data_IF_524150354158
#
_entry.id   IF_524150354158
#
_cell.length_a   1.000
_cell.length_b   1.000
_cell.length_c   1.000
_cell.angle_alpha   90.00
_cell.angle_beta   90.00
_cell.angle_gamma   90.00
#
_symmetry.space_group_name_H-M   'P 1'
#
loop_
_entity.id
_entity.type
_entity.pdbx_description
1 polymer ?
#
# COMPACT_ATOMS: atom_id res chain seq x y z
N UNK A 1 -6.89 -15.52 43.50
CA UNK A 1 -5.34 -15.70 42.69
C UNK A 1 -4.84 -15.84 41.40
N UNK A 2 -6.00 -17.80 41.47
CA UNK A 2 -6.09 -18.19 40.56
C UNK A 2 -6.83 -17.24 39.44
N UNK A 3 -8.13 -16.72 39.49
CA UNK A 3 -8.81 -16.63 38.75
C UNK A 3 -8.38 -15.08 37.91
N UNK A 4 -7.42 -14.02 38.39
CA UNK A 4 -6.89 -13.02 38.00
C UNK A 4 -5.75 -13.25 37.07
N UNK A 5 -5.26 -14.47 37.40
CA UNK A 5 -3.99 -15.11 36.12
C UNK A 5 -4.40 -15.57 34.77
N UNK A 6 -5.61 -16.32 35.12
CA UNK A 6 -6.43 -16.47 34.02
C UNK A 6 -6.64 -15.15 33.10
N UNK A 7 -7.67 -14.31 33.80
CA UNK A 7 -7.65 -12.68 32.97
C UNK A 7 -6.54 -12.59 32.59
N UNK A 8 -5.46 -12.57 33.13
CA UNK A 8 -4.20 -11.71 32.50
C UNK A 8 -4.06 -12.54 30.97
N UNK A 9 -3.81 -13.87 31.01
CA UNK A 9 -3.50 -14.89 30.09
C UNK A 9 -4.60 -14.50 29.04
N UNK A 10 -5.79 -14.64 29.61
CA UNK A 10 -7.04 -14.38 28.24
C UNK A 10 -6.83 -12.68 27.87
N UNK A 11 -6.29 -11.31 28.41
CA UNK A 11 -6.52 -10.50 28.29
C UNK A 11 -4.74 -10.49 27.14
N UNK A 12 -4.23 -11.23 27.51
CA UNK A 12 -3.02 -11.23 26.51
C UNK A 12 -3.25 -12.19 25.21
N UNK A 13 -3.68 -12.54 25.04
CA UNK A 13 -4.92 -13.73 23.81
C UNK A 13 -5.60 -12.68 22.83
N UNK A 14 -5.75 -11.71 23.37
CA UNK A 14 -6.86 -10.49 22.66
C UNK A 14 -5.83 -9.93 21.95
N UNK A 15 -4.90 -9.29 22.80
CA UNK A 15 -4.12 -8.38 22.07
C UNK A 15 -2.81 -9.28 20.89
N UNK A 16 -3.65 -9.93 20.24
CA UNK A 16 -2.85 -10.94 19.09
C UNK A 16 -2.98 -9.67 17.51
N UNK A 17 -2.34 -8.77 17.59
CA UNK A 17 -2.35 -7.29 16.47
C UNK A 17 -2.87 -8.14 14.84
N UNK A 18 -3.83 -7.44 14.51
CA UNK A 18 -4.54 -7.22 13.23
C UNK A 18 -3.04 -6.57 12.37
N UNK A 19 -3.02 -7.52 11.57
CA UNK A 19 -1.39 -7.36 10.48
C UNK A 19 -2.29 -6.28 9.72
N UNK A 20 -2.59 -5.12 9.75
CA UNK A 20 -3.20 -4.39 8.58
C UNK A 20 -2.78 -4.29 7.50
N UNK A 21 -2.99 -4.60 6.01
CA UNK A 21 -2.44 -4.86 4.74
C UNK A 21 -1.37 -3.07 4.49
N UNK A 22 -0.27 -3.33 4.33
CA UNK A 22 0.11 -2.15 4.12
C UNK A 22 -0.03 -1.07 2.56
N UNK A 23 -0.54 0.35 2.58
CA UNK A 23 -0.77 1.33 1.82
C UNK A 23 0.14 2.00 1.39
N UNK A 24 0.79 2.14 0.36
CA UNK A 24 1.29 3.24 -0.08
C UNK A 24 0.75 4.03 -0.98
N UNK A 25 1.57 5.40 -0.70
CA UNK A 25 0.98 6.51 -1.89
C UNK A 25 2.20 6.87 -2.50
N UNK A 26 1.59 6.63 -3.81
CA UNK A 26 2.50 6.70 -4.89
C UNK A 26 2.44 8.17 -6.12
N UNK A 27 3.38 9.11 -5.85
CA UNK A 27 2.72 10.79 -6.66
C UNK A 27 3.64 10.11 -8.05
N UNK A 28 2.88 10.63 -8.81
CA UNK A 28 3.25 10.77 -10.36
C UNK A 28 3.11 11.99 -11.24
N UNK A 29 4.39 12.13 -11.54
CA UNK A 29 4.00 13.11 -12.25
C UNK A 29 3.54 13.32 -13.93
N UNK A 30 2.58 13.93 -14.15
CA UNK A 30 2.39 14.14 -15.31
C UNK A 30 0.76 13.06 -15.26
N UNK A 31 0.17 12.78 -14.50
CA UNK A 31 -1.27 11.97 -13.98
C UNK A 31 -2.44 12.79 -14.26
N UNK A 32 -2.40 13.11 -15.40
CA UNK A 32 -3.92 13.88 -15.46
C UNK A 32 -5.22 13.65 -16.35
N UNK A 33 -4.66 11.88 -17.06
CA UNK A 33 -5.95 11.84 -17.71
C UNK A 33 -6.53 10.38 -16.88
N UNK A 34 -7.43 9.61 -17.68
CA UNK A 34 -8.11 8.50 -17.27
C UNK A 34 -7.13 7.64 -17.29
N UNK A 35 -6.99 7.67 -19.10
CA UNK A 35 -5.86 6.39 -19.58
C UNK A 35 -4.19 6.48 -19.01
N UNK A 36 -4.06 7.45 -18.65
CA UNK A 36 -2.95 7.26 -18.20
C UNK A 36 -2.70 6.72 -17.37
N UNK A 37 -4.00 7.02 -15.72
CA UNK A 37 -4.58 6.28 -14.85
C UNK A 37 -4.00 4.60 -14.78
N UNK A 38 -5.28 4.67 -16.33
CA UNK A 38 -5.58 2.91 -16.22
C UNK A 38 -3.74 2.09 -16.60
N UNK A 39 -3.00 2.80 -17.48
CA UNK A 39 -1.52 2.27 -17.64
C UNK A 39 -0.92 2.06 -16.40
N UNK A 40 -1.04 2.70 -15.44
CA UNK A 40 0.24 3.32 -14.28
C UNK A 40 -0.90 2.15 -13.27
N UNK A 41 -2.12 1.89 -13.26
CA UNK A 41 -2.96 0.64 -12.09
C UNK A 41 -2.30 -0.71 -13.08
N UNK A 42 -2.14 -0.58 -13.95
CA UNK A 42 -2.02 -2.01 -14.51
C UNK A 42 -0.44 -2.33 -14.25
N UNK A 43 0.42 -1.43 -14.84
CA UNK A 43 1.46 -1.75 -14.36
C UNK A 43 1.46 -1.51 -12.74
N UNK A 44 1.52 -0.73 -11.76
CA UNK A 44 1.61 -1.40 -10.30
C UNK A 44 1.04 -2.80 -9.98
N UNK A 45 -0.16 -3.02 -10.32
CA UNK A 45 -1.09 -4.05 -10.24
C UNK A 45 0.33 -5.32 -10.73
N UNK A 46 0.94 -5.32 -11.64
CA UNK A 46 1.57 -6.44 -11.91
C UNK A 46 2.86 -6.92 -10.87
N UNK A 47 2.95 -5.61 -10.20
CA UNK A 47 4.07 -6.02 -8.73
C UNK A 47 3.61 -7.21 -8.02
N UNK A 48 4.63 -8.05 -7.39
CA UNK A 48 4.31 -8.94 -6.54
C UNK A 48 3.83 -8.43 -5.31
N UNK A 49 2.71 -8.88 -4.62
CA UNK A 49 1.90 -8.88 -3.50
C UNK A 49 1.08 -7.14 -3.73
N UNK A 50 0.75 -6.66 -4.64
CA UNK A 50 0.03 -6.45 -4.81
C UNK A 50 -1.42 -6.58 -4.75
N UNK A 51 -2.46 -6.12 -4.03
CA UNK A 51 -3.75 -6.79 -3.56
C UNK A 51 -4.42 -5.76 -4.70
N UNK A 52 -4.53 -4.02 -4.77
CA UNK A 52 -5.43 -3.23 -5.13
C UNK A 52 -4.71 -2.10 -5.85
N UNK A 53 -4.99 -1.22 -6.22
CA UNK A 53 -4.87 -0.07 -7.28
C UNK A 53 -5.44 0.53 -6.82
N UNK A 54 -5.62 1.88 -6.87
CA UNK A 54 -6.64 2.82 -6.77
C UNK A 54 -6.14 4.65 -7.35
N UNK A 55 -6.59 4.71 -7.81
CA UNK A 55 -5.88 6.13 -8.74
C UNK A 55 -6.84 7.40 -8.39
N UNK A 56 -6.05 8.29 -8.02
CA UNK A 56 -6.93 10.00 -7.38
C UNK A 56 -6.17 10.63 -8.35
N UNK A 57 -6.89 10.64 -9.80
CA UNK A 57 -6.23 11.94 -10.90
C UNK A 57 -5.95 13.40 -10.62
N UNK A 58 -6.80 14.01 -9.91
CA UNK A 58 -7.10 15.82 -8.60
C UNK A 58 -5.74 15.54 -8.16
N UNK A 59 -5.51 14.67 -7.61
CA UNK A 59 -3.78 14.68 -6.86
C UNK A 59 -2.85 14.24 -6.85
N UNK A 60 -3.15 13.75 -7.97
CA UNK A 60 -1.83 13.26 -9.15
C UNK A 60 -0.92 11.70 -8.14
N UNK A 61 -2.15 10.83 -7.60
CA UNK A 61 -1.62 10.12 -6.61
C UNK A 61 -2.43 8.60 -6.93
N UNK A 62 -1.41 7.71 -6.68
CA UNK A 62 -1.71 6.42 -6.82
C UNK A 62 -1.83 5.58 -5.52
N UNK A 63 -2.61 5.12 -5.01
CA UNK A 63 -3.07 4.44 -3.48
C UNK A 63 -2.33 2.86 -3.94
N UNK A 64 -1.66 2.54 -3.59
CA UNK A 64 -1.21 0.42 -3.74
C UNK A 64 -1.09 -0.14 -2.43
N UNK A 65 -2.29 -0.78 -2.53
CA UNK A 65 -2.65 -1.72 -1.49
C UNK A 65 -2.29 -2.99 -1.45
N UNK A 66 -1.24 -3.49 -0.40
CA UNK A 66 -0.12 -4.36 -0.52
C UNK A 66 -1.04 -6.28 0.29
N UNK A 67 -0.37 -6.52 -0.15
CA UNK A 67 -0.87 -7.90 0.60
C UNK A 67 -0.57 -8.04 2.14
N UNK A 68 -1.12 -8.62 2.89
CA UNK A 68 -0.59 -8.82 4.48
C UNK A 68 0.90 -8.56 4.68
N UNK A 69 1.84 -10.06 3.98
CA UNK A 69 3.12 -10.49 3.99
C UNK A 69 3.62 -9.53 3.33
N UNK A 70 3.18 -8.79 2.05
CA UNK A 70 3.89 -8.06 1.08
C UNK A 70 4.50 -6.77 1.38
N UNK A 71 5.37 -5.58 0.86
CA UNK A 71 5.94 -5.00 0.94
C UNK A 71 6.17 -4.25 -0.49
N UNK A 72 6.46 -2.81 -0.89
CA UNK A 72 6.47 -2.34 -2.10
C UNK A 72 7.90 -1.56 -1.71
N UNK A 73 8.83 -1.22 -2.55
CA UNK A 73 10.11 -0.69 -2.25
C UNK A 73 9.77 0.49 -3.51
N UNK A 74 10.71 1.77 -2.94
CA UNK A 74 10.45 2.57 -4.01
C UNK A 74 10.86 2.60 -5.23
N UNK A 75 11.70 1.64 -5.56
CA UNK A 75 12.56 1.03 -6.19
C UNK A 75 11.92 0.54 -7.53
N UNK A 76 10.98 -0.60 -6.56
CA UNK A 76 9.73 -1.33 -7.53
C UNK A 76 8.59 -0.20 -7.95
N UNK A 77 8.42 0.89 -7.58
CA UNK A 77 7.01 1.78 -7.71
C UNK A 77 7.95 3.12 -8.60
N UNK A 78 8.92 3.07 -8.72
CA UNK A 78 9.45 3.73 -9.60
C UNK A 78 9.60 3.18 -11.15
N UNK A 79 10.47 1.89 -10.75
CA UNK A 79 10.24 1.38 -12.22
C UNK A 79 8.82 1.04 -13.18
N UNK A 80 7.68 0.24 -12.12
CA UNK A 80 6.35 0.39 -12.68
C UNK A 80 5.58 2.04 -13.42
N UNK A 81 5.97 3.09 -12.34
CA UNK A 81 6.00 4.09 -13.24
C UNK A 81 6.23 4.19 -13.98
N UNK A 82 7.96 4.35 -14.33
CA UNK A 82 8.82 4.66 -15.39
C UNK A 82 7.93 3.77 -16.76
N UNK A 83 8.04 2.61 -16.56
CA UNK A 83 7.55 1.79 -17.59
C UNK A 83 6.10 1.89 -18.08
N UNK A 84 5.06 2.79 -16.91
CA UNK A 84 3.99 3.07 -18.10
C UNK A 84 3.97 4.79 -18.54
N UNK A 85 5.44 4.63 -18.56
CA UNK A 85 5.27 6.43 -19.19
C UNK A 85 5.62 7.42 -18.42
N UNK A 86 5.29 7.34 -17.33
CA UNK A 86 5.99 8.35 -16.65
C UNK A 86 6.56 8.58 -15.29
N UNK A 87 7.12 9.65 -14.51
CA UNK A 87 7.90 9.90 -13.20
C UNK A 87 7.17 9.84 -11.76
N UNK A 88 8.09 8.96 -11.14
CA UNK A 88 8.24 9.06 -9.75
C UNK A 88 8.21 10.22 -8.97
N UNK A 89 7.16 11.10 -8.58
CA UNK A 89 7.27 11.92 -7.42
C UNK A 89 7.79 11.63 -6.34
N UNK A 90 6.94 11.02 -5.95
CA UNK A 90 7.75 10.89 -4.48
C UNK A 90 6.70 9.51 -3.67
N UNK A 91 7.24 9.00 -2.99
CA UNK A 91 6.64 7.68 -2.60
C UNK A 91 6.74 7.97 -1.14
N UNK A 92 5.42 7.20 -0.62
CA UNK A 92 5.05 7.53 1.04
C UNK A 92 4.62 5.81 0.93
N UNK A 93 5.35 5.38 2.33
CA UNK A 93 3.81 4.44 2.88
C UNK A 93 3.24 4.85 4.53
N UNK A 94 2.09 4.89 3.44
CA UNK A 94 0.86 5.01 5.08
C UNK A 94 0.44 3.86 5.86
N UNK A 95 1.08 2.51 5.42
CA UNK A 95 0.57 1.88 6.06
C UNK A 95 0.37 1.37 7.50
N UNK A 96 -0.06 0.66 8.15
CA UNK A 96 -0.38 0.03 9.25
C UNK A 96 -0.22 1.10 10.09
N UNK A 97 -1.72 1.24 10.91
CA UNK A 97 -1.76 2.03 12.02
C UNK A 97 -1.80 3.19 11.93
N UNK A 98 -2.40 3.72 10.82
CA UNK A 98 -2.64 5.29 10.84
C UNK A 98 -4.47 4.94 10.60
#
# INVERSE_FOLDING_TARGET
MKKSLIAIVLALLWSTAWSAPREYQVYVDGLACPFCAYGIEKSLSKQNGVKEVETDIQAGLVRVLMKEDASLSEEQARQAVKAAGFSLRSFNETGEGN
#
